data_IF_301436153573
#
_entry.id   IF_301436153573
#
_cell.length_a   1.000
_cell.length_b   1.000
_cell.length_c   1.000
_cell.angle_alpha   90.00
_cell.angle_beta   90.00
_cell.angle_gamma   90.00
#
_symmetry.space_group_name_H-M   'P 1'
#
loop_
_entity.id
_entity.type
_entity.pdbx_description
1 polymer ?
#
# COMPACT_ATOMS: atom_id res chain seq x y z
N UNK A 1 -5.62 -17.35 10.05
CA UNK A 1 -5.72 -16.22 9.14
C UNK A 1 -4.57 -16.55 7.89
N UNK A 2 -5.28 -16.40 6.46
CA UNK A 2 -4.28 -16.84 5.40
C UNK A 2 -3.97 -15.59 5.27
N UNK A 3 -2.36 -15.48 4.71
CA UNK A 3 -1.64 -14.42 4.63
C UNK A 3 -1.91 -14.53 2.81
N UNK A 4 -1.80 -13.03 2.61
CA UNK A 4 -1.03 -13.61 0.55
C UNK A 4 -0.07 -13.61 0.82
N UNK A 5 0.28 -14.38 -0.58
CA UNK A 5 1.49 -14.86 -1.33
C UNK A 5 2.38 -14.25 -1.46
N UNK A 6 4.01 -13.96 -1.77
CA UNK A 6 4.18 -12.68 -2.81
C UNK A 6 4.23 -13.08 -3.73
N UNK A 7 4.48 -14.26 -4.53
CA UNK A 7 3.86 -14.87 -6.37
C UNK A 7 2.83 -14.26 -6.42
N UNK A 8 1.66 -14.36 -5.53
CA UNK A 8 0.29 -14.00 -5.81
C UNK A 8 0.61 -12.63 -6.14
N UNK A 9 1.27 -11.93 -5.20
CA UNK A 9 1.01 -10.10 -5.50
C UNK A 9 1.60 -9.82 -6.52
N UNK A 10 2.83 -11.09 -6.74
CA UNK A 10 3.23 -10.40 -8.43
C UNK A 10 3.05 -9.95 -9.11
N UNK A 11 2.34 -11.59 -9.46
CA UNK A 11 1.27 -11.63 -10.36
C UNK A 11 0.16 -10.43 -11.14
N UNK A 12 -1.13 -10.43 -9.72
CA UNK A 12 -1.21 -9.22 -9.74
C UNK A 12 -0.92 -7.86 -10.02
N UNK A 13 0.62 -8.00 -9.96
CA UNK A 13 1.17 -6.33 -9.91
C UNK A 13 1.34 -6.13 -11.49
N UNK A 14 1.86 -7.51 -12.47
CA UNK A 14 2.31 -7.75 -13.26
C UNK A 14 1.02 -7.73 -14.21
N UNK A 15 0.18 -8.18 -14.08
CA UNK A 15 -2.09 -8.11 -14.90
C UNK A 15 -1.73 -6.93 -14.57
N UNK A 16 -1.78 -5.97 -14.12
CA UNK A 16 -1.91 -4.43 -14.27
C UNK A 16 -1.27 -3.61 -14.85
N UNK A 17 -0.14 -4.24 -15.35
CA UNK A 17 1.34 -3.96 -16.29
C UNK A 17 2.10 -3.03 -15.09
N UNK A 18 1.83 -3.08 -13.98
CA UNK A 18 2.56 -2.33 -13.17
C UNK A 18 3.96 -3.05 -12.73
N UNK A 19 5.11 -2.08 -12.30
CA UNK A 19 6.44 -2.86 -12.31
C UNK A 19 6.65 -3.41 -11.18
N UNK A 20 7.03 -4.80 -11.15
CA UNK A 20 7.65 -5.31 -9.31
C UNK A 20 9.00 -5.38 -9.31
N UNK A 21 9.50 -4.77 -8.00
CA UNK A 21 11.09 -4.50 -7.74
C UNK A 21 11.31 -5.55 -7.63
N UNK A 22 12.40 -6.40 -7.93
CA UNK A 22 12.92 -7.45 -7.88
C UNK A 22 14.67 -7.53 -8.34
N UNK A 23 14.94 -6.08 -8.28
CA UNK A 23 16.14 -5.95 -8.87
C UNK A 23 17.31 -6.15 -7.87
N UNK A 24 17.40 -6.88 -6.84
CA UNK A 24 18.25 -7.18 -5.80
C UNK A 24 18.94 -5.98 -5.33
N UNK A 25 18.33 -4.86 -5.42
CA UNK A 25 18.55 -3.44 -4.47
C UNK A 25 18.12 -3.25 -3.47
N UNK A 26 18.66 -3.67 -2.40
CA UNK A 26 17.99 -3.18 -0.60
C UNK A 26 17.11 -2.15 -0.90
N UNK A 27 15.99 -2.45 0.08
CA UNK A 27 14.98 -1.93 0.23
C UNK A 27 13.92 -0.72 -0.68
N UNK A 28 14.18 -1.41 -2.33
CA UNK A 28 13.48 -1.33 -2.80
C UNK A 28 12.07 -1.82 -2.38
N UNK A 29 10.99 -0.82 -1.84
CA UNK A 29 9.83 -1.15 -1.95
C UNK A 29 8.59 -1.36 -2.45
N UNK A 30 7.98 -2.70 -2.38
CA UNK A 30 6.61 -2.98 -2.79
C UNK A 30 5.43 -2.75 -2.00
N UNK A 31 5.35 -1.72 -2.19
CA UNK A 31 3.70 -1.53 -1.10
C UNK A 31 2.33 -1.50 -2.05
N UNK A 32 1.42 -2.63 -1.44
CA UNK A 32 0.61 -2.83 -2.43
C UNK A 32 -1.08 -2.62 -1.55
N UNK A 33 -2.13 -2.09 -1.86
CA UNK A 33 -3.10 -1.74 -0.84
C UNK A 33 -4.29 -3.03 -2.02
N UNK A 34 -4.93 -3.77 -1.13
CA UNK A 34 -5.57 -4.64 -1.72
C UNK A 34 -7.56 -4.47 -1.07
N UNK A 35 -7.97 -3.81 -2.53
CA UNK A 35 -9.35 -4.12 -1.77
C UNK A 35 -9.97 -5.23 -1.99
N UNK A 36 -10.81 -5.04 -1.00
CA UNK A 36 -11.58 -6.50 -0.94
C UNK A 36 -12.58 -5.73 -1.72
N UNK A 37 -13.50 -6.68 -2.89
CA UNK A 37 -14.22 -6.62 -4.14
C UNK A 37 -15.44 -6.62 -3.17
N UNK A 38 -16.19 -6.66 -2.63
CA UNK A 38 -17.09 -6.69 -1.63
C UNK A 38 -17.01 -6.19 -0.58
N UNK A 39 -16.66 -4.06 -0.41
CA UNK A 39 -16.63 -3.82 0.79
C UNK A 39 -18.05 -3.90 1.51
N UNK A 40 -18.02 -4.06 2.64
CA UNK A 40 -19.29 -3.83 3.71
C UNK A 40 -18.99 -2.18 4.41
N UNK A 41 -19.40 -1.60 4.57
CA UNK A 41 -19.42 -0.39 5.03
C UNK A 41 -19.23 -0.44 6.71
N UNK A 42 -17.86 0.69 6.99
CA UNK A 42 -17.96 0.58 8.40
C UNK A 42 -16.60 -0.80 8.47
N UNK A 43 -15.92 -1.41 7.77
CA UNK A 43 -15.17 -2.56 8.23
C UNK A 43 -13.62 -2.38 7.66
N UNK A 44 -12.67 -2.16 8.27
CA UNK A 44 -11.52 -2.74 8.06
C UNK A 44 -10.85 -3.45 8.01
N UNK A 45 -11.28 -3.94 6.26
CA UNK A 45 -11.08 -5.15 5.83
C UNK A 45 -10.49 -4.68 4.10
N UNK A 46 -10.21 -3.99 3.91
CA UNK A 46 -8.83 -3.97 3.22
C UNK A 46 -7.45 -4.44 3.79
N UNK A 47 -6.31 -4.27 2.95
CA UNK A 47 -5.15 -5.05 3.31
C UNK A 47 -4.25 -4.03 2.62
N UNK A 48 -3.16 -4.09 3.46
CA UNK A 48 -1.92 -2.96 2.67
C UNK A 48 -0.43 -4.30 3.62
N UNK A 49 -0.27 -4.52 1.65
CA UNK A 49 1.34 -5.37 2.02
C UNK A 49 2.63 -4.95 1.55
N UNK A 50 3.63 -4.77 2.50
CA UNK A 50 5.24 -4.20 1.98
C UNK A 50 5.81 -6.02 1.74
N UNK A 51 6.58 -5.60 0.36
CA UNK A 51 7.75 -6.74 0.25
C UNK A 51 9.21 -5.75 -0.16
N UNK A 52 9.87 -6.51 0.02
CA UNK A 52 11.32 -5.44 -0.27
C UNK A 52 12.60 -6.95 -0.01
N UNK A 53 13.47 -6.55 -0.77
CA UNK A 53 14.84 -7.64 -0.39
C UNK A 53 15.71 -6.37 0.60
N UNK A 54 16.24 -7.11 1.62
CA UNK A 54 16.65 -6.49 2.98
C UNK A 54 18.22 -5.80 2.29
N UNK A 55 19.08 -6.87 1.38
CA UNK A 55 20.29 -6.92 1.15
C UNK A 55 21.04 -8.56 1.54
N UNK A 56 20.01 -9.50 2.12
CA UNK A 56 20.25 -10.72 2.65
C UNK A 56 19.21 -11.79 2.49
N UNK A 57 17.78 -11.13 2.89
CA UNK A 57 16.54 -12.04 2.16
C UNK A 57 15.18 -11.01 1.85
N UNK A 58 14.42 -11.74 1.61
CA UNK A 58 13.01 -11.36 1.39
C UNK A 58 12.15 -10.96 2.92
N UNK A 59 12.05 -9.44 3.05
CA UNK A 59 11.07 -9.33 3.96
C UNK A 59 9.44 -8.87 3.29
N UNK A 60 8.45 -9.32 4.24
CA UNK A 60 7.19 -9.44 3.52
C UNK A 60 6.44 -8.90 5.47
N UNK A 61 5.53 -8.22 4.79
CA UNK A 61 4.27 -7.30 5.70
C UNK A 61 3.49 -7.23 5.37
N UNK A 62 1.97 -7.19 6.31
CA UNK A 62 0.60 -6.86 6.06
C UNK A 62 0.14 -6.50 7.16
N UNK A 63 -0.86 -5.56 6.92
CA UNK A 63 -1.68 -5.07 7.65
C UNK A 63 -2.93 -5.01 7.24
N UNK A 64 -3.66 -4.73 7.92
CA UNK A 64 -5.36 -3.82 7.88
C UNK A 64 -5.38 -2.88 7.65
N UNK A 65 -5.72 -2.34 6.83
CA UNK A 65 -5.85 -0.86 6.06
C UNK A 65 -7.68 -0.49 5.53
N UNK A 66 -7.86 0.59 6.22
CA UNK A 66 -9.14 0.79 5.53
C UNK A 66 -8.73 2.29 3.98
N UNK A 67 -8.86 2.27 3.04
CA UNK A 67 -9.18 2.70 1.52
C UNK A 67 -10.59 3.39 1.15
N UNK A 68 -11.48 2.95 2.23
CA UNK A 68 -12.75 3.63 1.89
C UNK A 68 -12.85 4.58 2.95
N UNK A 69 -12.52 6.09 2.77
CA UNK A 69 -13.01 7.06 4.14
C UNK A 69 -14.55 6.75 4.10
N UNK A 70 -14.98 6.89 5.10
CA UNK A 70 -16.74 7.02 5.83
C UNK A 70 -16.80 8.22 4.59
N UNK A 71 -18.53 7.40 4.38
CA UNK A 71 -19.29 8.31 2.98
C UNK A 71 -19.83 9.43 3.81
N UNK A 72 -19.80 9.52 5.54
CA UNK A 72 -19.98 10.86 5.92
C UNK A 72 -19.34 11.70 5.56
N UNK A 73 -18.14 11.60 6.32
CA UNK A 73 -16.85 12.32 6.10
C UNK A 73 -16.67 12.91 4.40
N UNK A 74 -16.88 12.20 3.27
CA UNK A 74 -16.70 12.50 2.40
C UNK A 74 -17.85 13.42 1.28
N UNK A 75 -19.20 13.47 2.62
CA UNK A 75 -20.23 14.51 1.84
C UNK A 75 -19.89 15.19 2.78
N UNK A 76 -19.65 14.90 4.11
CA UNK A 76 -19.63 16.49 4.89
C UNK A 76 -18.40 16.66 5.44
N UNK A 77 -17.21 16.92 4.84
CA UNK A 77 -15.63 17.41 5.09
C UNK A 77 -15.85 18.16 6.31
N UNK A 78 -15.44 18.17 7.42
CA UNK A 78 -15.04 19.05 8.26
C UNK A 78 -13.78 19.99 7.99
N UNK A 79 -13.08 19.61 6.95
CA UNK A 79 -11.72 19.67 6.63
C UNK A 79 -11.75 19.04 5.30
N UNK A 80 -12.32 19.94 4.00
CA UNK A 80 -12.08 19.54 2.31
C UNK A 80 -10.93 19.23 2.20
N UNK A 81 -9.67 19.86 3.00
CA UNK A 81 -7.92 18.68 2.80
C UNK A 81 -7.97 17.42 4.00
N UNK A 82 -8.82 17.21 4.40
CA UNK A 82 -8.49 16.17 5.50
C UNK A 82 -8.94 14.79 5.41
N UNK A 83 -9.51 15.03 3.64
CA UNK A 83 -9.78 13.16 3.33
C UNK A 83 -9.22 12.80 2.05
N UNK A 84 -7.68 12.64 2.07
CA UNK A 84 -7.10 12.28 0.90
C UNK A 84 -7.53 10.61 -0.17
N UNK A 85 -7.77 10.38 -0.94
CA UNK A 85 -8.20 9.56 -1.93
C UNK A 85 -6.92 9.30 -2.88
N UNK A 86 -6.07 8.05 -2.70
CA UNK A 86 -5.02 7.97 -3.47
C UNK A 86 -5.61 6.99 -4.79
N UNK A 87 -6.04 7.94 -5.86
CA UNK A 87 -6.02 7.65 -6.94
C UNK A 87 -5.28 5.91 -7.38
N UNK A 88 -6.26 5.22 -7.57
CA UNK A 88 -5.73 4.19 -8.27
C UNK A 88 -4.66 3.75 -9.26
N UNK A 89 -3.70 3.34 -9.21
CA UNK A 89 -1.93 3.49 -10.10
C UNK A 89 -0.98 2.93 -9.27
N UNK A 90 0.21 2.96 -10.18
CA UNK A 90 1.38 2.39 -9.99
C UNK A 90 2.22 4.05 -9.48
N UNK A 91 2.82 4.14 -8.39
CA UNK A 91 3.58 5.06 -7.58
C UNK A 91 4.81 5.05 -7.34
N UNK A 92 5.84 5.41 -8.27
CA UNK A 92 6.91 5.29 -7.99
C UNK A 92 8.04 5.98 -7.48
N UNK A 93 9.00 5.70 -6.86
CA UNK A 93 9.69 6.94 -5.92
C UNK A 93 9.08 8.10 -5.72
N UNK A 94 7.90 7.52 -4.80
CA UNK A 94 7.19 9.29 -4.31
C UNK A 94 7.24 9.21 -2.88
N UNK A 95 8.61 8.37 -2.37
CA UNK A 95 8.98 8.67 -0.86
C UNK A 95 10.46 8.61 -0.97
N UNK A 96 11.12 9.67 -0.05
CA UNK A 96 12.68 9.52 0.15
C UNK A 96 12.34 9.53 1.46
N UNK A 97 13.65 9.00 2.05
CA UNK A 97 13.86 8.65 3.42
C UNK A 97 14.83 10.02 4.08
N UNK A 98 13.69 10.68 4.88
CA UNK A 98 14.06 12.08 5.90
C UNK A 98 15.35 11.86 6.47
N UNK A 99 16.30 12.72 6.35
CA UNK A 99 17.50 12.35 6.92
C UNK A 99 17.24 12.54 8.41
N UNK A 100 17.79 11.82 9.66
CA UNK A 100 17.59 12.10 10.96
C UNK A 100 16.91 13.18 12.13
N UNK A 101 17.97 14.60 10.90
CA UNK A 101 17.98 15.88 11.61
C UNK A 101 17.22 16.61 11.10
N UNK A 102 16.14 16.51 10.53
CA UNK A 102 15.08 16.30 9.27
C UNK A 102 13.92 16.73 10.75
N UNK A 103 13.54 15.23 11.74
CA UNK A 103 12.75 15.23 12.62
C UNK A 103 13.32 16.38 13.70
N UNK A 104 12.75 17.57 13.78
CA UNK A 104 13.04 18.22 14.89
C UNK A 104 12.37 19.35 15.27
#
# INVERSE_FOLDING_TARGET
MARYSMSLLQKAVASKNYRWFDDGKPFHLNIIGIRKNNPVPNRFDDYMTLSAFNGKDWIYFEWKATTDPGSYWLLNPGNVKGTAILKPGQYVDCWHWLPMDYVS
#
